data_IF_167964816435
#
_entry.id   IF_167964816435
#
_cell.length_a   1.000
_cell.length_b   1.000
_cell.length_c   1.000
_cell.angle_alpha   90.00
_cell.angle_beta   90.00
_cell.angle_gamma   90.00
#
_symmetry.space_group_name_H-M   'P 1'
#
loop_
_entity.id
_entity.type
_entity.pdbx_description
1 polymer ?
#
# COMPACT_ATOMS: atom_id res chain seq x y z
N UNK A 1 -2.01 -8.06 -25.81
CA UNK A 1 -2.79 -8.19 -24.40
C UNK A 1 -2.79 -6.95 -24.13
N UNK A 2 -4.19 -6.45 -23.66
CA UNK A 2 -4.47 -5.08 -23.32
C UNK A 2 -4.57 -5.18 -21.54
N UNK A 3 -4.08 -4.57 -21.04
CA UNK A 3 -4.32 -4.90 -19.58
C UNK A 3 -4.95 -3.64 -19.22
N UNK A 4 -6.44 -3.86 -18.80
CA UNK A 4 -7.52 -2.78 -19.06
C UNK A 4 -7.37 -2.00 -17.23
N UNK A 5 -6.38 -2.26 -16.44
CA UNK A 5 -6.42 -1.54 -15.47
C UNK A 5 -4.83 -0.89 -15.67
N UNK A 6 -4.66 0.10 -16.04
CA UNK A 6 -3.11 0.01 -15.64
C UNK A 6 -2.77 0.29 -13.87
N UNK A 7 -3.44 0.04 -13.25
CA UNK A 7 -2.54 -0.29 -11.57
C UNK A 7 -2.75 -1.60 -11.09
N UNK A 8 -2.96 -2.44 -12.20
CA UNK A 8 -2.74 -3.61 -11.84
C UNK A 8 -1.12 -4.20 -11.74
N UNK A 9 -0.97 -5.27 -11.01
CA UNK A 9 0.87 -5.69 -10.64
C UNK A 9 1.22 -6.42 -11.98
N UNK A 10 2.38 -6.52 -12.20
CA UNK A 10 3.13 -7.35 -13.31
C UNK A 10 3.31 -8.34 -12.59
N UNK A 11 3.66 -9.61 -13.88
CA UNK A 11 4.12 -11.19 -13.28
C UNK A 11 2.85 -12.02 -12.83
N UNK A 12 1.51 -11.10 -13.00
CA UNK A 12 0.01 -12.00 -13.18
C UNK A 12 0.05 -12.68 -12.11
N UNK A 13 -0.43 -14.36 -12.31
CA UNK A 13 -0.38 -15.43 -11.29
C UNK A 13 0.73 -16.20 -10.32
N UNK A 14 1.78 -15.61 -11.38
CA UNK A 14 3.39 -16.14 -10.83
C UNK A 14 3.43 -15.06 -9.80
N UNK A 15 3.62 -14.23 -9.55
CA UNK A 15 4.09 -13.54 -8.90
C UNK A 15 3.03 -13.42 -7.50
N UNK A 16 2.04 -13.29 -8.16
CA UNK A 16 0.56 -13.39 -6.99
C UNK A 16 1.16 -14.87 -6.00
N UNK A 17 0.89 -15.87 -6.69
CA UNK A 17 0.95 -17.23 -5.75
C UNK A 17 2.29 -17.43 -5.21
N UNK A 18 3.41 -17.09 -5.98
CA UNK A 18 4.85 -16.90 -5.25
C UNK A 18 5.11 -16.02 -3.87
N UNK A 19 4.33 -15.03 -3.88
CA UNK A 19 4.00 -14.26 -2.40
C UNK A 19 3.00 -14.10 -1.42
N UNK A 20 4.01 -14.22 -0.28
CA UNK A 20 3.08 -14.85 0.79
C UNK A 20 2.41 -13.65 1.37
N UNK A 21 2.72 -12.97 1.21
CA UNK A 21 2.15 -11.16 1.36
C UNK A 21 2.20 -9.46 0.85
N UNK A 22 1.21 -9.49 0.44
CA UNK A 22 1.33 -8.49 -0.99
C UNK A 22 0.51 -7.26 -0.21
N UNK A 23 1.43 -6.09 -0.96
CA UNK A 23 1.25 -4.66 -0.04
C UNK A 23 1.22 -3.48 -1.62
N UNK A 24 -0.46 -3.13 -1.50
CA UNK A 24 -0.38 -2.45 -2.04
C UNK A 24 -0.37 -1.30 -1.62
N UNK A 25 0.33 0.00 -1.92
CA UNK A 25 1.46 1.58 -2.03
C UNK A 25 0.19 2.82 -2.46
N UNK A 26 -0.24 3.54 -2.14
CA UNK A 26 -0.91 4.73 -2.37
C UNK A 26 -0.58 6.16 -2.02
N UNK A 27 -0.34 7.04 -3.18
CA UNK A 27 0.12 8.40 -2.76
C UNK A 27 -1.07 8.87 -1.87
N UNK A 28 -0.99 9.56 -0.75
CA UNK A 28 -2.02 9.95 0.07
C UNK A 28 -1.52 11.50 -0.15
N UNK A 29 -1.85 12.62 1.06
CA UNK A 29 -1.90 13.56 0.78
C UNK A 29 -0.69 13.96 1.79
N UNK A 30 0.12 15.21 0.61
CA UNK A 30 1.52 15.70 1.33
C UNK A 30 2.54 14.34 1.42
N UNK A 31 3.08 14.11 2.58
CA UNK A 31 4.12 12.96 3.13
C UNK A 31 3.33 12.16 3.71
N UNK A 32 2.04 11.92 3.49
CA UNK A 32 1.12 10.56 3.63
C UNK A 32 1.14 9.45 2.47
N UNK A 33 1.17 8.32 3.12
CA UNK A 33 0.94 7.25 1.85
C UNK A 33 0.05 6.15 2.88
N UNK A 34 -0.68 5.72 1.69
CA UNK A 34 -1.75 4.83 2.29
C UNK A 34 -1.04 2.91 1.83
N UNK A 35 -0.82 2.16 2.60
CA UNK A 35 -0.26 0.70 2.63
C UNK A 35 -1.39 0.04 2.75
N UNK A 36 -2.37 -1.34 2.14
CA UNK A 36 -3.11 -2.00 2.04
C UNK A 36 -3.05 -3.16 1.54
N UNK A 37 -3.19 -3.73 2.26
CA UNK A 37 -3.07 -5.45 2.76
C UNK A 37 -4.12 -5.97 0.91
N UNK A 38 -3.45 -5.88 0.33
CA UNK A 38 -3.70 -6.85 -1.25
C UNK A 38 -4.88 -8.26 -1.16
N UNK A 39 -3.29 -8.69 0.08
CA UNK A 39 -3.54 -10.85 -0.15
C UNK A 39 -2.88 -10.70 1.25
N UNK A 40 -2.76 -12.21 2.43
CA UNK A 40 -1.89 -12.32 3.47
C UNK A 40 -2.80 -13.75 4.12
N UNK A 41 -1.76 -14.66 4.09
CA UNK A 41 -2.36 -15.48 5.00
C UNK A 41 -3.08 -15.50 6.28
N UNK A 42 -2.35 -14.98 6.49
CA UNK A 42 -2.66 -14.69 8.69
C UNK A 42 -3.20 -13.14 8.64
N UNK A 43 -3.20 -12.22 8.11
CA UNK A 43 -3.93 -11.09 7.94
C UNK A 43 -5.12 -10.55 7.15
N UNK A 44 -6.44 -10.07 7.94
CA UNK A 44 -7.03 -8.96 7.28
C UNK A 44 -6.77 -8.38 6.75
N UNK A 45 -7.88 -8.29 4.91
CA UNK A 45 -7.71 -6.85 4.12
C UNK A 45 -7.91 -5.90 5.26
N UNK A 46 -6.85 -4.73 4.71
CA UNK A 46 -7.09 -3.69 6.08
C UNK A 46 -5.88 -2.42 5.16
N UNK A 47 -6.16 -0.97 5.50
CA UNK A 47 -5.45 -0.47 5.25
C UNK A 47 -5.03 0.26 6.41
N UNK A 48 -3.76 0.72 6.13
CA UNK A 48 -3.09 2.16 6.99
C UNK A 48 -2.38 3.24 6.25
N UNK A 49 -2.58 4.64 7.34
CA UNK A 49 -1.54 5.70 6.92
C UNK A 49 0.07 5.78 7.49
N UNK A 50 0.95 5.82 6.39
CA UNK A 50 2.54 5.90 6.73
C UNK A 50 2.84 7.36 6.29
N UNK A 51 3.86 8.05 6.89
CA UNK A 51 5.05 9.23 6.31
C UNK A 51 5.75 8.43 6.01
N UNK A 52 6.53 9.21 5.06
CA UNK A 52 7.44 9.64 4.30
C UNK A 52 8.08 10.73 4.82
N UNK A 53 9.86 10.49 6.12
CA UNK A 53 10.31 11.74 6.24
C UNK A 53 11.30 12.08 5.70
N UNK A 54 12.42 12.38 6.27
CA UNK A 54 13.50 13.13 5.73
C UNK A 54 14.46 11.73 6.70
N UNK A 55 14.44 11.39 7.75
CA UNK A 55 14.90 9.89 8.30
C UNK A 55 14.10 8.72 7.69
N UNK A 56 12.78 8.45 6.82
CA UNK A 56 12.67 7.74 6.46
C UNK A 56 11.16 7.27 6.56
N UNK A 57 11.03 5.76 6.91
CA UNK A 57 9.38 5.85 7.32
C UNK A 57 8.65 5.45 8.82
N UNK A 58 7.78 6.55 8.66
CA UNK A 58 7.55 6.76 10.26
C UNK A 58 5.82 6.61 10.11
N UNK A 59 5.31 7.00 11.51
CA UNK A 59 3.87 7.05 11.23
C UNK A 59 3.88 8.39 10.70
N UNK A 60 2.37 8.94 10.54
CA UNK A 60 1.77 10.41 10.29
C UNK A 60 1.85 11.21 11.65
N UNK A 61 1.90 12.49 11.15
CA UNK A 61 1.96 13.65 12.09
C UNK A 61 0.79 13.69 12.27
N UNK A 62 0.38 14.12 13.32
CA UNK A 62 -1.29 13.61 14.08
C UNK A 62 -1.96 15.22 13.15
N UNK A 63 -1.59 15.86 13.03
CA UNK A 63 -2.40 16.91 11.96
C UNK A 63 -2.59 16.15 10.50
N UNK A 64 -2.08 15.44 10.21
CA UNK A 64 -2.83 14.48 8.92
C UNK A 64 -3.33 13.70 9.36
N UNK A 65 -3.81 12.86 10.51
CA UNK A 65 -4.40 12.12 11.03
C UNK A 65 -6.11 12.54 10.72
N UNK A 66 -6.09 13.71 11.29
CA UNK A 66 -7.38 14.48 12.02
C UNK A 66 -7.39 15.22 10.05
N UNK A 67 -7.55 14.79 9.09
CA UNK A 67 -7.56 15.53 7.66
C UNK A 67 -7.97 14.30 6.97
N UNK A 68 -8.26 13.30 6.91
CA UNK A 68 -8.92 11.59 6.42
C UNK A 68 -10.67 12.34 6.18
#
# INVERSE_FOLDING_TARGET
MFNPDPKKPIGGNIIAHASTTRISLKKGRGETRIAKIYDSPCLPEGDCLFAINEDGIGDPNPKDLEKE
#
